data_IF_309317465937
#
_entry.id   IF_309317465937
#
_cell.length_a   1.000
_cell.length_b   1.000
_cell.length_c   1.000
_cell.angle_alpha   90.00
_cell.angle_beta   90.00
_cell.angle_gamma   90.00
#
_symmetry.space_group_name_H-M   'P 1'
#
loop_
_entity.id
_entity.type
_entity.pdbx_description
1 polymer ?
#
# COMPACT_ATOMS: atom_id res chain seq x y z
N UNK A 1 -3.29 -15.40 -7.23
CA UNK A 1 -4.45 -14.57 -7.08
C UNK A 1 -4.14 -13.71 -6.98
N UNK A 2 -3.90 -13.24 -5.83
CA UNK A 2 -3.62 -11.66 -5.17
C UNK A 2 -2.82 -11.16 -5.99
N UNK A 3 -2.26 -11.35 -6.46
CA UNK A 3 -1.15 -10.73 -7.64
C UNK A 3 -1.91 -10.65 -9.06
N UNK A 4 -3.12 -11.02 -9.18
CA UNK A 4 -3.80 -11.17 -9.92
C UNK A 4 -5.21 -10.30 -10.49
N UNK A 5 -5.19 -9.86 -9.45
CA UNK A 5 -6.12 -8.54 -9.03
C UNK A 5 -7.25 -8.80 -7.81
N UNK A 6 -6.45 -9.42 -7.15
CA UNK A 6 -7.28 -10.17 -5.83
C UNK A 6 -8.22 -11.19 -5.82
N UNK A 7 -7.90 -12.24 -7.15
CA UNK A 7 -9.44 -13.30 -6.77
C UNK A 7 -9.55 -13.85 -5.71
N UNK A 8 -8.51 -14.44 -4.83
CA UNK A 8 -8.54 -15.03 -3.86
C UNK A 8 -9.54 -14.18 -2.77
N UNK A 9 -9.05 -13.13 -2.19
CA UNK A 9 -9.73 -12.54 -1.38
C UNK A 9 -11.23 -12.33 -1.83
N UNK A 10 -11.53 -11.78 -3.17
CA UNK A 10 -12.71 -11.29 -3.57
C UNK A 10 -13.60 -12.84 -3.55
N UNK A 11 -13.36 -13.84 -4.35
CA UNK A 11 -13.53 -15.11 -4.17
C UNK A 11 -14.23 -15.69 -2.28
N UNK A 12 -13.40 -15.25 -1.57
CA UNK A 12 -13.82 -15.32 -0.01
C UNK A 12 -14.61 -14.64 0.25
N UNK A 13 -14.43 -13.74 0.41
CA UNK A 13 -15.55 -12.64 0.83
C UNK A 13 -16.91 -12.79 0.20
N UNK A 14 -17.05 -13.26 -1.29
CA UNK A 14 -17.94 -13.35 -1.79
C UNK A 14 -18.84 -14.86 -1.55
N UNK A 15 -17.99 -15.34 -0.99
CA UNK A 15 -18.44 -16.90 -0.63
C UNK A 15 -17.58 -17.65 0.81
N UNK A 16 -17.90 -16.85 1.30
CA UNK A 16 -17.33 -16.87 3.12
C UNK A 16 -17.41 -18.17 3.97
N UNK A 17 -16.35 -18.84 3.96
CA UNK A 17 -16.72 -20.44 5.06
C UNK A 17 -17.09 -19.49 6.83
N UNK A 18 -16.79 -18.63 7.44
CA UNK A 18 -17.16 -17.86 8.08
C UNK A 18 -18.07 -16.57 8.02
N UNK A 19 -19.28 -16.41 8.30
CA UNK A 19 -19.80 -14.90 8.04
C UNK A 19 -19.01 -13.79 7.92
N UNK A 20 -19.27 -13.01 7.90
CA UNK A 20 -18.47 -11.62 7.41
C UNK A 20 -19.16 -10.61 8.22
N UNK A 21 -20.71 -10.41 8.95
CA UNK A 21 -21.17 -9.88 10.02
C UNK A 21 -20.35 -10.13 10.92
N UNK A 22 -20.40 -9.41 11.87
CA UNK A 22 -20.13 -9.58 13.36
C UNK A 22 -18.26 -9.64 13.12
N UNK A 23 -17.86 -9.56 12.12
CA UNK A 23 -16.40 -9.99 12.12
C UNK A 23 -15.70 -8.32 13.01
N UNK A 24 -14.68 -9.20 13.72
CA UNK A 24 -14.02 -7.79 14.64
C UNK A 24 -13.15 -6.58 13.82
N UNK A 25 -12.50 -7.55 12.50
CA UNK A 25 -11.57 -6.86 11.36
C UNK A 25 -10.93 -8.41 11.09
N UNK A 26 -9.73 -7.84 9.82
CA UNK A 26 -8.82 -8.78 9.32
C UNK A 26 -7.51 -8.04 9.42
N UNK A 27 -6.78 -8.71 9.93
CA UNK A 27 -5.17 -8.61 9.77
C UNK A 27 -4.11 -8.91 8.44
N UNK A 28 -3.60 -7.99 7.89
CA UNK A 28 -3.13 -8.85 6.42
C UNK A 28 -2.02 -8.60 6.83
N UNK A 29 -1.16 -9.94 6.37
CA UNK A 29 0.80 -9.99 6.43
C UNK A 29 0.93 -9.73 4.87
N UNK A 30 1.51 -8.52 4.37
CA UNK A 30 2.08 -8.68 3.09
C UNK A 30 3.17 -7.98 2.84
N UNK A 31 4.28 -8.48 2.57
CA UNK A 31 5.79 -8.03 2.39
C UNK A 31 5.98 -7.59 3.63
N UNK A 32 6.18 -8.16 4.97
CA UNK A 32 6.53 -8.40 6.23
C UNK A 32 8.25 -8.48 6.81
N UNK A 33 8.90 -9.12 5.44
CA UNK A 33 9.95 -10.15 5.55
C UNK A 33 11.43 -9.09 5.35
N UNK A 34 11.25 -7.70 6.03
CA UNK A 34 12.19 -6.81 5.31
C UNK A 34 12.24 -5.55 6.01
N UNK A 35 11.75 -5.42 7.40
CA UNK A 35 11.56 -4.27 8.22
C UNK A 35 12.56 -3.05 8.62
N UNK A 36 14.43 -4.16 9.25
CA UNK A 36 14.95 -3.69 9.16
C UNK A 36 14.87 -2.43 10.55
N UNK A 37 15.45 -1.04 10.61
CA UNK A 37 15.00 -0.37 11.44
C UNK A 37 14.00 0.76 10.58
N UNK A 38 13.39 -0.02 10.03
CA UNK A 38 12.30 1.60 9.37
C UNK A 38 11.07 1.10 10.19
N UNK A 39 9.98 1.71 10.47
CA UNK A 39 8.70 1.87 10.69
C UNK A 39 7.67 0.60 10.04
N UNK A 40 7.02 -0.13 11.11
CA UNK A 40 6.11 -1.11 10.75
C UNK A 40 5.05 -0.27 9.58
N UNK A 41 4.70 0.01 8.63
CA UNK A 41 3.58 0.60 8.47
C UNK A 41 2.17 -0.06 8.36
N UNK A 42 1.17 0.24 9.03
CA UNK A 42 -0.02 -0.19 8.92
C UNK A 42 -1.24 0.74 7.61
N UNK A 43 -1.95 -0.07 7.19
CA UNK A 43 -2.55 0.47 5.78
C UNK A 43 -3.60 0.25 6.05
N UNK A 44 -4.48 1.11 5.81
CA UNK A 44 -6.18 1.07 5.80
C UNK A 44 -6.63 0.95 7.07
N UNK A 45 -5.75 2.18 8.57
CA UNK A 45 -6.33 2.01 9.35
C UNK A 45 -7.58 3.00 9.41
N UNK A 46 -7.98 3.64 8.06
CA UNK A 46 -9.34 4.34 8.33
C UNK A 46 -10.46 3.75 7.94
N UNK A 47 -10.19 2.40 8.03
CA UNK A 47 -11.62 1.43 8.07
C UNK A 47 -12.36 1.36 8.98
N UNK A 48 -11.81 1.62 10.62
CA UNK A 48 -12.86 2.06 11.62
C UNK A 48 -11.30 2.64 12.51
N UNK A 49 -12.23 3.49 13.45
CA UNK A 49 -11.66 4.57 14.59
C UNK A 49 -10.96 3.74 15.27
N UNK A 50 -11.02 2.52 15.54
CA UNK A 50 -10.16 2.56 16.47
C UNK A 50 -8.96 1.73 16.43
N UNK A 51 -8.47 1.51 15.04
CA UNK A 51 -7.33 1.25 14.59
C UNK A 51 -5.85 1.58 15.17
N UNK A 52 -6.32 3.00 14.80
CA UNK A 52 -4.88 4.33 15.21
C UNK A 52 -4.83 4.21 16.83
N UNK A 53 -5.56 4.02 17.53
CA UNK A 53 -5.77 3.48 19.13
C UNK A 53 -5.01 2.14 19.79
N UNK A 54 -5.40 1.02 19.01
CA UNK A 54 -4.90 -0.39 18.80
C UNK A 54 -2.99 -0.38 18.47
N UNK A 55 -2.73 0.41 17.58
CA UNK A 55 -1.58 0.38 17.13
C UNK A 55 -0.48 1.33 17.64
N UNK A 56 -1.09 2.55 17.75
CA UNK A 56 -0.41 3.25 18.85
C UNK A 56 0.43 2.43 20.81
N UNK A 57 -0.99 1.50 20.48
CA UNK A 57 -1.15 0.93 22.17
C UNK A 57 0.05 -0.40 21.79
N UNK A 58 0.16 -1.20 20.88
CA UNK A 58 0.70 -1.81 20.44
C UNK A 58 2.06 -1.59 20.16
N UNK A 59 2.65 -0.59 19.25
CA UNK A 59 3.75 -0.08 18.95
C UNK A 59 4.35 0.45 20.61
N UNK A 60 3.83 0.98 21.45
CA UNK A 60 4.41 1.29 22.71
C UNK A 60 4.67 0.27 23.93
N UNK A 61 3.91 -0.48 23.43
CA UNK A 61 4.30 -2.18 24.59
C UNK A 61 5.14 -2.64 23.86
N UNK A 62 5.70 -3.14 22.40
CA UNK A 62 6.56 -3.81 21.77
C UNK A 62 7.86 -2.91 21.73
N UNK A 63 7.66 -1.43 21.63
CA UNK A 63 8.75 -1.00 21.29
C UNK A 63 9.08 -0.34 19.71
N UNK A 64 8.17 -1.25 19.30
CA UNK A 64 8.02 -1.06 17.96
C UNK A 64 8.19 0.17 17.20
N UNK A 65 8.64 0.53 16.48
CA UNK A 65 8.06 2.04 15.52
C UNK A 65 7.23 1.91 14.40
N UNK A 66 5.87 2.18 14.76
CA UNK A 66 4.86 2.15 14.29
C UNK A 66 4.05 2.97 13.78
N UNK A 67 3.67 2.97 12.34
CA UNK A 67 2.88 3.83 12.05
C UNK A 67 1.71 3.48 11.10
N UNK A 68 0.86 4.22 11.81
CA UNK A 68 -0.47 4.09 10.79
C UNK A 68 -1.07 4.65 9.84
N UNK A 69 -1.90 4.59 8.64
CA UNK A 69 -1.43 5.00 7.70
C UNK A 69 -3.30 4.89 7.00
N UNK A 70 -3.80 5.75 6.78
CA UNK A 70 -5.22 5.75 6.66
C UNK A 70 -5.83 4.92 5.44
N UNK A 71 -5.13 5.36 4.22
CA UNK A 71 -5.42 4.69 2.98
C UNK A 71 -5.34 3.75 2.90
N UNK A 72 -5.82 2.57 2.32
CA UNK A 72 -5.49 1.40 2.05
C UNK A 72 -4.44 1.10 0.65
N UNK A 73 -4.59 2.06 -0.19
CA UNK A 73 -3.87 1.83 -1.67
C UNK A 73 -4.40 0.72 -2.59
N UNK A 74 -5.36 0.13 -1.99
CA UNK A 74 -6.01 -1.26 -2.55
C UNK A 74 -4.92 -2.02 -3.38
N UNK A 75 -3.78 -1.67 -2.35
CA UNK A 75 -2.43 -3.05 -2.95
C UNK A 75 -2.41 -4.16 -2.56
N UNK A 76 -3.36 -4.78 -1.56
CA UNK A 76 -3.45 -6.28 -1.07
C UNK A 76 -4.95 -6.57 -0.46
N UNK A 77 -4.69 -7.62 0.17
CA UNK A 77 -6.02 -8.72 -0.08
C UNK A 77 -7.14 -7.62 1.13
N UNK A 78 -6.57 -6.58 2.20
CA UNK A 78 -7.43 -5.82 3.01
C UNK A 78 -8.36 -5.19 2.39
N UNK A 79 -8.19 -5.23 0.84
CA UNK A 79 -9.23 -3.91 -0.10
C UNK A 79 -10.31 -4.78 -0.23
N UNK A 80 -10.47 -6.03 -0.53
CA UNK A 80 -11.36 -7.31 -0.79
C UNK A 80 -12.66 -6.98 0.41
N UNK A 81 -12.43 -6.90 1.56
CA UNK A 81 -12.83 -6.96 3.28
C UNK A 81 -13.46 -5.61 2.96
N UNK A 82 -12.67 -4.66 3.11
CA UNK A 82 -12.72 -3.05 2.93
C UNK A 82 -14.50 -2.93 2.61
N UNK A 83 -14.43 -3.67 0.89
CA UNK A 83 -15.40 -3.36 0.47
C UNK A 83 -16.54 -4.12 0.29
N UNK A 84 -16.84 -4.73 1.43
CA UNK A 84 -17.69 -5.63 1.70
C UNK A 84 -18.39 -5.14 3.35
N UNK A 85 -16.82 -4.01 3.71
CA UNK A 85 -17.28 -3.34 5.50
C UNK A 85 -16.80 -3.85 6.46
N UNK A 86 -15.92 -4.96 6.33
CA UNK A 86 -15.45 -5.49 7.05
C UNK A 86 -13.93 -4.18 7.46
N UNK A 87 -13.67 -4.20 8.86
CA UNK A 87 -12.45 -3.10 8.99
C UNK A 87 -11.71 -4.21 9.15
N UNK A 88 -10.56 -3.14 8.05
CA UNK A 88 -9.06 -4.60 7.71
C UNK A 88 -8.15 -3.56 7.32
N UNK A 89 -6.40 -4.14 7.82
CA UNK A 89 -5.24 -3.53 7.86
C UNK A 89 -4.34 -4.39 7.66
N UNK A 90 -3.13 -4.10 6.72
CA UNK A 90 -2.33 -4.73 6.23
C UNK A 90 -0.59 -3.98 6.55
N UNK A 91 -0.31 -5.19 7.57
CA UNK A 91 1.13 -5.25 8.19
C UNK A 91 2.11 -4.85 6.91
N UNK A 92 3.10 -4.01 6.74
CA UNK A 92 3.93 -3.50 5.35
C UNK A 92 5.33 -2.99 6.11
N UNK A 93 6.65 -3.75 5.80
CA UNK A 93 7.59 -3.23 6.04
C UNK A 93 8.13 -2.29 4.75
N UNK A 94 7.15 -2.05 4.33
CA UNK A 94 7.79 -0.73 2.94
C UNK A 94 8.76 -1.99 1.97
N UNK A 95 8.50 -0.86 0.47
CA UNK A 95 8.91 -1.31 -0.59
C UNK A 95 10.52 -1.27 -0.30
N UNK A 96 10.88 -2.43 -0.97
CA UNK A 96 12.15 -2.67 -1.43
C UNK A 96 12.84 -2.95 -2.71
N UNK A 97 13.92 -2.63 -3.30
CA UNK A 97 14.54 -2.81 -4.65
C UNK A 97 14.16 -4.28 -5.15
N UNK A 98 14.16 -4.86 -4.36
CA UNK A 98 13.81 -6.90 -4.96
C UNK A 98 12.27 -6.48 -4.87
N UNK A 99 11.28 -5.73 -4.69
CA UNK A 99 9.96 -6.09 -4.66
C UNK A 99 8.91 -6.10 -5.94
N UNK A 100 8.87 -7.45 -6.10
CA UNK A 100 8.34 -7.58 -7.25
C UNK A 100 9.10 -8.32 -8.36
N UNK A 101 10.35 -8.37 -8.01
CA UNK A 101 11.55 -8.91 -8.98
C UNK A 101 12.38 -10.48 -8.50
N UNK A 102 12.68 -11.27 -9.34
CA UNK A 102 13.65 -12.25 -8.94
C UNK A 102 14.69 -12.19 -8.28
N UNK A 103 14.70 -11.30 -7.27
CA UNK A 103 15.75 -10.72 -6.54
C UNK A 103 15.03 -11.08 -5.04
N UNK A 104 14.21 -11.26 -5.23
CA UNK A 104 12.97 -11.68 -3.59
C UNK A 104 13.46 -12.82 -3.42
N UNK A 105 14.31 -12.81 -1.94
CA UNK A 105 14.74 -14.17 -2.08
C UNK A 105 14.83 -14.03 -0.28
N UNK A 106 15.25 -15.92 -0.09
CA UNK A 106 15.04 -16.00 1.42
C UNK A 106 15.99 -15.64 1.78
N UNK A 107 17.20 -15.61 1.67
CA UNK A 107 17.88 -15.01 2.07
C UNK A 107 18.56 -13.92 2.48
N UNK A 108 17.66 -12.74 2.13
CA UNK A 108 17.43 -11.25 2.06
C UNK A 108 16.38 -11.22 3.22
N UNK A 109 15.66 -12.23 4.01
CA UNK A 109 14.65 -11.78 5.20
C UNK A 109 15.47 -11.47 6.28
N UNK A 110 14.58 -10.51 6.83
CA UNK A 110 15.14 -10.29 8.64
C UNK A 110 14.30 -11.07 9.45
N UNK A 111 14.63 -11.82 9.74
CA UNK A 111 14.09 -13.14 10.57
C UNK A 111 13.71 -12.35 12.18
N UNK A 112 15.01 -11.22 12.27
CA UNK A 112 14.50 -10.74 13.52
C UNK A 112 13.61 -9.12 13.31
N UNK A 113 13.68 -8.72 12.43
CA UNK A 113 12.44 -7.83 11.94
C UNK A 113 11.02 -8.54 12.09
N UNK A 114 11.15 -9.93 11.50
CA UNK A 114 9.95 -10.56 10.99
C UNK A 114 9.23 -10.73 12.58
N UNK A 115 10.47 -10.81 13.97
CA UNK A 115 9.93 -11.14 15.39
C UNK A 115 9.19 -9.73 15.95
N UNK A 116 9.54 -8.56 15.21
CA UNK A 116 8.78 -7.63 15.61
C UNK A 116 7.80 -7.42 15.38
N UNK A 117 7.58 -7.52 14.12
CA UNK A 117 6.21 -7.35 13.50
C UNK A 117 4.76 -8.75 13.81
N UNK A 118 5.31 -9.36 14.58
CA UNK A 118 4.57 -10.52 15.16
C UNK A 118 4.75 -10.04 16.19
N UNK A 119 5.21 -9.39 17.01
CA UNK A 119 4.78 -9.23 18.63
C UNK A 119 4.06 -7.75 18.26
N UNK A 120 4.03 -7.05 17.32
CA UNK A 120 2.44 -5.78 17.17
C UNK A 120 1.77 -6.41 16.29
N UNK A 121 1.81 -7.79 15.63
CA UNK A 121 0.53 -8.23 15.72
C UNK A 121 0.07 -9.00 16.63
N UNK A 122 0.51 -9.47 17.43
CA UNK A 122 -0.05 -10.54 18.68
C UNK A 122 -0.44 -9.54 19.52
N UNK A 123 -0.48 -8.27 19.69
CA UNK A 123 -1.11 -7.36 20.76
C UNK A 123 -2.14 -7.03 19.83
N UNK A 124 -2.49 -6.69 18.60
CA UNK A 124 -3.72 -6.88 17.76
C UNK A 124 -4.59 -7.63 17.91
N UNK A 125 -3.97 -8.99 17.84
CA UNK A 125 -4.81 -10.02 17.84
C UNK A 125 -5.61 -10.31 19.09
N UNK A 126 -4.68 -9.82 20.12
CA UNK A 126 -5.41 -10.21 21.85
C UNK A 126 -6.52 -9.39 21.79
N UNK A 127 -6.03 -7.81 21.45
CA UNK A 127 -6.95 -6.72 21.53
C UNK A 127 -8.08 -7.08 20.85
N UNK A 128 -8.28 -7.43 19.74
CA UNK A 128 -9.53 -8.11 19.09
C UNK A 128 -10.57 -8.89 19.44
N UNK A 129 -9.70 -9.94 20.09
CA UNK A 129 -9.73 -11.49 20.87
C UNK A 129 -10.65 -11.13 22.10
N UNK A 130 -9.98 -9.44 23.15
CA UNK A 130 -10.89 -9.37 23.99
C UNK A 130 -12.00 -8.60 23.79
N UNK A 131 -12.35 -8.28 22.64
CA UNK A 131 -13.26 -7.16 22.44
C UNK A 131 -14.94 -7.94 22.64
N UNK A 132 -16.21 -7.32 23.31
CA UNK A 132 -17.29 -7.58 23.32
C UNK A 132 -17.94 -7.24 21.57
N UNK A 133 -17.29 -6.10 21.44
CA UNK A 133 -18.08 -5.75 20.20
C UNK A 133 -17.65 -5.56 18.83
N UNK A 134 -18.22 -5.48 17.78
CA UNK A 134 -17.11 -5.42 16.76
C UNK A 134 -16.56 -4.09 16.54
N UNK A 135 -15.93 -3.46 16.01
CA UNK A 135 -15.11 -2.28 16.03
C UNK A 135 -15.92 -1.26 14.89
N UNK A 136 -15.68 0.28 14.97
CA UNK A 136 -16.53 0.90 14.55
C UNK A 136 -15.94 1.37 13.21
N UNK A 137 -16.64 0.73 11.88
CA UNK A 137 -16.49 0.92 11.20
C UNK A 137 -16.48 2.44 10.46
N UNK A 138 -15.59 2.86 10.09
CA UNK A 138 -15.65 4.21 9.61
C UNK A 138 -15.34 5.15 8.32
N UNK A 139 -16.03 3.92 6.89
CA UNK A 139 -15.54 3.65 5.62
C UNK A 139 -17.20 4.66 5.34
N UNK A 140 -16.88 5.88 4.35
CA UNK A 140 -17.89 6.46 4.23
C UNK A 140 -18.76 5.41 2.97
N UNK A 141 -18.73 4.48 2.40
CA UNK A 141 -19.68 3.94 1.64
C UNK A 141 -20.06 2.57 2.59
N UNK A 142 -20.43 2.19 4.54
CA UNK A 142 -20.80 1.38 4.76
C UNK A 142 -22.33 1.02 4.68
N UNK A 143 -23.04 1.86 3.79
CA UNK A 143 -24.42 1.08 3.08
C UNK A 143 -24.11 0.82 1.80
N UNK A 144 -25.03 -1.12 1.55
CA UNK A 144 -24.49 -1.44 0.50
C UNK A 144 -24.58 -0.78 -0.09
N UNK A 145 -23.97 -0.45 -1.26
CA UNK A 145 -23.75 -0.05 -2.43
C UNK A 145 -24.47 -1.08 -3.03
N UNK A 146 -24.97 -0.82 -4.24
CA UNK A 146 -25.41 -1.55 -5.13
C UNK A 146 -23.86 -1.95 -6.64
N UNK A 147 -23.34 -3.05 -6.28
CA UNK A 147 -22.59 -2.56 -7.49
C UNK A 147 -23.14 -2.99 -8.77
N UNK A 148 -22.85 -1.27 -9.13
CA UNK A 148 -22.21 -1.10 -10.22
C UNK A 148 -21.67 -1.90 -11.24
N UNK A 149 -21.95 -2.96 -12.06
CA UNK A 149 -20.43 -4.07 -12.56
C UNK A 149 -19.79 -2.61 -13.47
N UNK A 150 -18.96 -2.45 -12.96
CA UNK A 150 -17.75 -2.04 -14.26
C UNK A 150 -16.42 -2.96 -13.71
N UNK A 151 -16.31 -3.96 -14.47
CA UNK A 151 -15.25 -4.82 -14.73
C UNK A 151 -15.02 -4.43 -16.10
N UNK A 152 -14.61 -3.54 -16.06
CA UNK A 152 -13.07 -3.10 -17.40
C UNK A 152 -12.20 -4.18 -16.67
N UNK A 153 -11.83 -5.52 -17.49
CA UNK A 153 -10.45 -5.80 -17.19
C UNK A 153 -9.06 -4.90 -16.98
N UNK A 154 -8.62 -4.77 -15.86
CA UNK A 154 -7.73 -4.31 -15.40
C UNK A 154 -6.37 -4.81 -16.41
N UNK A 155 -5.96 -3.91 -17.56
CA UNK A 155 -4.52 -4.28 -17.96
C UNK A 155 -3.83 -3.91 -17.16
N UNK A 156 -3.38 -5.27 -16.85
CA UNK A 156 -1.79 -4.95 -16.00
C UNK A 156 -1.44 -3.65 -15.80
N UNK A 157 -0.74 -3.08 -14.98
CA UNK A 157 0.33 -1.59 -15.29
C UNK A 157 1.77 -2.33 -16.46
N UNK A 158 1.42 -2.12 -17.89
CA UNK A 158 2.45 -2.49 -18.72
C UNK A 158 3.58 -0.92 -18.60
N UNK A 159 3.64 -0.60 -17.84
CA UNK A 159 4.89 0.26 -17.72
C UNK A 159 5.27 0.31 -16.37
N UNK A 160 7.02 0.71 -16.06
CA UNK A 160 7.08 1.21 -14.81
C UNK A 160 8.05 2.68 -14.70
N UNK A 161 7.72 3.46 -13.69
CA UNK A 161 8.74 4.43 -13.46
C UNK A 161 9.95 3.75 -13.19
N UNK A 162 10.07 3.13 -12.00
CA UNK A 162 11.08 2.53 -11.21
C UNK A 162 11.27 3.58 -10.27
N UNK A 163 9.81 4.54 -9.70
CA UNK A 163 10.09 5.12 -8.38
C UNK A 163 9.33 3.80 -7.66
N UNK A 164 10.44 4.24 -6.42
CA UNK A 164 9.68 3.35 -4.78
C UNK A 164 9.29 4.43 -4.15
N UNK A 165 7.86 3.70 -3.83
CA UNK A 165 7.33 5.20 -2.86
C UNK A 165 6.84 4.99 -1.81
N UNK A 166 7.01 6.37 -0.85
CA UNK A 166 6.97 6.16 0.34
C UNK A 166 5.74 6.21 0.72
N UNK A 167 5.44 5.13 1.63
CA UNK A 167 4.02 4.53 1.83
C UNK A 167 3.54 5.42 3.01
N UNK A 168 4.23 6.08 3.82
CA UNK A 168 4.41 6.83 5.25
C UNK A 168 4.15 7.97 4.66
N UNK A 169 4.20 8.66 3.95
CA UNK A 169 4.03 10.20 3.46
C UNK A 169 2.73 10.75 3.09
N UNK A 170 2.21 11.82 4.36
CA UNK A 170 0.96 12.51 4.33
C UNK A 170 1.22 13.91 3.22
N UNK A 171 0.63 13.73 2.28
CA UNK A 171 0.42 15.11 1.65
C UNK A 171 0.19 14.99 0.02
N UNK A 172 -0.19 15.94 -0.58
CA UNK A 172 -0.63 15.68 -1.91
C UNK A 172 1.29 15.10 -2.81
N UNK A 173 0.74 14.32 -3.75
CA UNK A 173 1.88 14.26 -4.96
C UNK A 173 2.60 12.28 -4.09
N UNK A 174 3.41 11.75 -4.75
CA UNK A 174 4.01 10.78 -4.61
C UNK A 174 5.40 11.20 -3.96
N UNK A 175 5.85 11.11 -2.86
CA UNK A 175 6.88 11.20 -2.13
C UNK A 175 7.74 9.38 -2.22
N UNK A 176 9.15 9.96 -2.55
CA UNK A 176 9.91 8.67 -2.84
C UNK A 176 11.04 8.14 -1.91
N UNK A 177 11.32 6.99 -1.44
CA UNK A 177 12.20 6.28 -0.93
C UNK A 177 13.65 6.44 -1.92
N UNK A 178 13.26 6.25 -3.03
CA UNK A 178 14.35 6.18 -4.15
C UNK A 178 14.07 5.81 -5.28
N UNK A 179 14.61 5.68 -5.89
CA UNK A 179 14.73 4.88 -7.29
C UNK A 179 15.29 3.29 -7.49
N UNK A 180 14.85 3.03 -8.51
CA UNK A 180 15.31 1.33 -8.96
C UNK A 180 16.58 1.24 -9.96
N UNK A 181 17.59 0.94 -9.78
CA UNK A 181 18.47 0.90 -10.43
C UNK A 181 18.46 0.37 -12.14
N UNK A 182 18.64 1.60 -13.31
CA UNK A 182 18.61 1.05 -14.86
C UNK A 182 17.01 1.50 -15.11
N UNK A 183 16.35 2.25 -13.87
CA UNK A 183 15.11 2.65 -14.46
C UNK A 183 14.60 4.03 -14.85
N UNK A 184 13.74 4.46 -15.47
CA UNK A 184 13.25 5.92 -15.44
C UNK A 184 13.38 6.88 -14.88
N UNK A 185 12.86 6.41 -13.90
CA UNK A 185 13.33 7.67 -12.66
C UNK A 185 14.59 7.82 -12.40
N UNK A 186 15.43 6.78 -12.51
CA UNK A 186 17.08 6.73 -12.15
C UNK A 186 17.78 7.81 -13.21
N UNK A 187 17.38 7.39 -14.69
CA UNK A 187 17.82 8.09 -15.79
C UNK A 187 17.83 9.85 -15.60
N UNK A 188 16.14 9.93 -14.79
CA UNK A 188 15.50 11.43 -14.60
C UNK A 188 16.24 11.99 -13.39
N UNK A 189 17.02 11.42 -13.08
CA UNK A 189 18.33 12.09 -11.65
C UNK A 189 17.36 12.36 -10.41
N UNK A 190 15.92 11.21 -10.46
CA UNK A 190 14.86 11.52 -9.24
C UNK A 190 15.82 10.39 -8.09
N UNK A 191 15.80 11.63 -6.71
CA UNK A 191 16.18 11.02 -5.62
C UNK A 191 15.51 10.59 -4.06
N UNK A 192 15.78 10.31 -3.20
CA UNK A 192 15.21 9.47 -1.99
C UNK A 192 14.44 11.35 -1.36
N UNK A 193 13.42 11.15 -1.25
CA UNK A 193 12.65 12.95 -0.52
C UNK A 193 12.29 13.27 -1.66
N UNK A 194 12.01 13.12 -3.30
CA UNK A 194 11.38 14.33 -4.28
C UNK A 194 10.06 13.21 -4.11
N UNK A 195 9.21 14.52 -4.49
CA UNK A 195 7.88 14.17 -4.60
C UNK A 195 7.05 14.56 -6.11
N UNK A 196 6.77 13.51 -7.06
CA UNK A 196 6.32 13.21 -8.02
C UNK A 196 4.67 14.16 -7.49
N UNK A 197 4.63 15.26 -8.61
CA UNK A 197 3.44 16.43 -8.62
C UNK A 197 2.64 16.15 -10.01
N UNK A 198 3.12 15.79 -10.92
CA UNK A 198 2.62 15.71 -12.30
C UNK A 198 3.76 14.50 -12.81
N UNK A 199 2.86 13.84 -14.35
CA UNK A 199 3.38 13.25 -15.11
C UNK A 199 2.18 13.75 -16.36
N UNK A 200 2.65 14.12 -17.53
CA UNK A 200 2.11 14.70 -18.71
C UNK A 200 1.39 15.73 -18.34
N UNK A 201 0.32 15.78 -18.65
CA UNK A 201 -0.74 16.35 -18.01
C UNK A 201 -1.79 15.88 -17.21
N UNK A 202 -1.65 14.88 -16.53
CA UNK A 202 -1.96 14.41 -15.09
C UNK A 202 -1.73 14.89 -14.28
N UNK A 203 -1.90 15.51 -13.19
CA UNK A 203 -1.73 15.49 -11.98
C UNK A 203 -2.02 14.69 -10.68
N UNK A 204 -0.92 14.50 -10.02
CA UNK A 204 -0.65 13.23 -9.56
C UNK A 204 -0.77 13.77 -7.78
N UNK A 205 -2.09 13.43 -7.26
CA UNK A 205 -2.59 13.81 -5.73
C UNK A 205 -1.85 12.97 -4.92
N UNK A 206 -1.75 11.06 -5.38
CA UNK A 206 -1.69 10.72 -4.33
C UNK A 206 -1.25 9.03 -5.40
N UNK A 207 -0.68 8.06 -4.65
CA UNK A 207 -0.43 6.76 -5.55
C UNK A 207 -1.41 6.29 -6.43
N UNK A 208 -2.79 6.73 -6.32
CA UNK A 208 -3.89 6.02 -7.30
C UNK A 208 -3.95 6.88 -8.81
N UNK A 209 -3.88 8.10 -8.47
CA UNK A 209 -3.20 8.95 -9.65
C UNK A 209 -2.32 8.76 -10.24
N UNK A 210 -1.19 8.40 -9.51
CA UNK A 210 0.47 7.89 -10.22
C UNK A 210 -0.07 6.84 -10.87
N UNK A 211 -0.59 5.47 -10.24
CA UNK A 211 -1.12 4.41 -11.01
C UNK A 211 -1.83 4.65 -12.54
N UNK A 212 -2.63 5.43 -12.37
CA UNK A 212 -3.75 5.81 -13.49
C UNK A 212 -2.87 6.15 -14.43
N UNK A 213 -1.95 7.17 -14.37
CA UNK A 213 -1.09 8.13 -15.00
C UNK A 213 -0.45 7.14 -15.88
N UNK A 214 0.14 6.42 -15.06
CA UNK A 214 0.83 5.55 -15.85
C UNK A 214 0.20 4.41 -16.41
N UNK A 215 -1.04 4.04 -16.27
CA UNK A 215 -1.54 2.82 -17.23
C UNK A 215 -2.11 3.24 -18.33
N UNK A 216 -1.92 4.89 -18.46
CA UNK A 216 -2.66 5.34 -19.65
C UNK A 216 -1.37 5.81 -20.49
N UNK A 217 0.13 4.88 -20.47
CA UNK A 217 0.84 4.74 -21.33
C UNK A 217 1.06 3.15 -21.60
N UNK A 218 1.91 3.56 -22.79
CA UNK A 218 3.01 2.19 -23.21
C UNK A 218 4.24 2.13 -23.14
N UNK A 219 5.23 1.37 -23.25
CA UNK A 219 6.02 1.66 -23.15
C UNK A 219 6.96 2.16 -24.17
N UNK A 220 8.11 2.58 -24.01
CA UNK A 220 8.78 3.35 -24.89
C UNK A 220 8.33 4.71 -25.46
N UNK A 221 7.34 4.60 -24.62
CA UNK A 221 6.53 6.25 -25.10
C UNK A 221 7.15 7.69 -23.91
N UNK A 222 7.87 8.45 -24.42
CA UNK A 222 9.10 9.67 -23.47
C UNK A 222 7.30 10.81 -23.05
N UNK A 223 7.63 11.16 -21.90
CA UNK A 223 7.15 11.13 -20.71
C UNK A 223 7.24 12.81 -20.09
N UNK A 224 6.75 14.38 -19.93
CA UNK A 224 7.38 14.99 -19.05
C UNK A 224 6.84 14.65 -17.52
N UNK A 225 7.71 14.22 -16.61
CA UNK A 225 7.56 14.42 -15.19
C UNK A 225 8.41 15.42 -14.39
N UNK A 226 7.03 15.81 -13.83
CA UNK A 226 7.53 16.98 -12.55
C UNK A 226 7.35 16.41 -11.26
N UNK A 227 8.45 17.02 -11.10
CA UNK A 227 8.69 16.47 -9.37
C UNK A 227 9.64 17.65 -8.64
N UNK A 228 9.20 17.58 -6.92
CA UNK A 228 9.87 18.68 -6.38
C UNK A 228 11.10 18.32 -5.62
N UNK A 229 12.30 19.00 -5.34
CA UNK A 229 13.15 18.63 -4.54
C UNK A 229 12.99 19.60 -3.66
N UNK A 230 12.58 19.43 -2.57
CA UNK A 230 12.55 20.06 -1.59
C UNK A 230 11.62 21.63 -2.17
N UNK A 231 11.96 22.48 -2.17
CA UNK A 231 11.31 24.07 -3.06
C UNK A 231 11.51 24.11 -4.28
N UNK A 232 12.28 23.41 -4.85
CA UNK A 232 12.18 23.47 -6.34
C UNK A 232 12.07 22.11 -6.96
N UNK A 233 11.03 22.82 -8.05
CA UNK A 233 9.90 22.45 -9.01
C UNK A 233 11.09 21.75 -10.24
N UNK A 234 11.06 20.25 -10.52
CA UNK A 234 12.07 20.29 -11.63
C UNK A 234 11.05 19.24 -12.38
N UNK A 235 11.18 19.60 -13.87
CA UNK A 235 10.85 18.85 -15.23
C UNK A 235 11.43 17.84 -16.16
N UNK A 236 11.65 16.43 -16.16
CA UNK A 236 12.74 15.85 -17.07
C UNK A 236 11.32 14.89 -17.71
N UNK A 237 11.79 15.17 -18.89
CA UNK A 237 11.56 13.71 -20.30
C UNK A 237 11.91 12.61 -19.57
N UNK A 238 11.47 11.75 -19.55
CA UNK A 238 11.58 10.00 -19.80
C UNK A 238 10.84 9.10 -20.22
N UNK A 239 11.83 7.97 -20.72
CA UNK A 239 10.85 7.42 -21.61
C UNK A 239 10.85 6.04 -20.63
N UNK A 240 9.52 5.97 -20.44
CA UNK A 240 9.02 4.72 -19.79
C UNK A 240 9.22 3.37 -20.27
N UNK A 241 10.13 2.66 -19.03
CA UNK A 241 10.32 1.05 -19.53
C UNK A 241 8.76 0.24 -19.15
N UNK A 242 9.08 -1.41 -20.14
CA UNK A 242 8.08 -2.25 -19.82
C UNK A 242 8.69 -2.68 -18.55
N UNK A 243 7.21 -3.41 -17.37
CA UNK A 243 7.22 -4.07 -16.27
C UNK A 243 8.18 -4.97 -16.32
#
# INVERSE_FOLDING_TARGET
GEEAGLLGSKHYVDNPVMPLDGCFGMLILDTVGRLGEQKLLILGTGSASEWVHIFRGAGYVTGVNVQSVADDFGSSDQRSFIEKGVPSVQFFSGPHTDYHRPGDTADKIDYAGMVKTAAVLKEAVEYLASREEPMTVTLENAKPQTVKPAMQPQSGRRVSLGSVPDFGFQGPGVKITGTTPGSPAEAAGMQAGDIITKIGDAEITDLRALSNALKAHQPGYSVTIVFKRGEEEIAKEVVLQER
#
